data_IF_127442929445
#
_entry.id   IF_127442929445
#
_cell.length_a   1.000
_cell.length_b   1.000
_cell.length_c   1.000
_cell.angle_alpha   90.00
_cell.angle_beta   90.00
_cell.angle_gamma   90.00
#
_symmetry.space_group_name_H-M   'P 1'
#
loop_
_entity.id
_entity.type
_entity.pdbx_description
1 polymer ?
#
# COMPACT_ATOMS: atom_id res chain seq x y z
N UNK A 1 70.17 1.83 20.60
CA UNK A 1 70.93 0.99 20.05
C UNK A 1 69.81 0.15 19.03
N UNK A 2 69.69 0.28 17.43
CA UNK A 2 69.83 -0.65 16.85
C UNK A 2 69.17 -2.01 17.52
N UNK A 3 68.01 -1.97 16.44
CA UNK A 3 67.60 -2.77 15.17
C UNK A 3 67.90 -4.65 15.01
N UNK A 4 67.30 -5.37 14.89
CA UNK A 4 66.31 -5.70 15.20
C UNK A 4 66.23 -7.58 15.52
N UNK A 5 65.49 -8.33 15.94
CA UNK A 5 65.38 -9.62 15.34
C UNK A 5 63.65 -9.78 14.89
N UNK A 6 63.70 -10.09 13.45
CA UNK A 6 62.67 -10.85 13.33
C UNK A 6 62.15 -11.83 13.01
N UNK A 7 61.05 -12.34 14.04
CA UNK A 7 60.68 -13.37 14.01
C UNK A 7 59.18 -13.54 12.93
N UNK A 8 59.26 -14.12 11.96
CA UNK A 8 58.95 -14.32 10.43
C UNK A 8 57.81 -15.50 11.12
N UNK A 9 56.83 -15.46 11.90
CA UNK A 9 56.30 -16.55 12.15
C UNK A 9 54.61 -17.36 10.96
N UNK A 10 55.47 -17.86 10.23
CA UNK A 10 54.32 -18.30 9.58
C UNK A 10 53.45 -19.38 9.97
N UNK A 11 52.44 -18.42 9.64
CA UNK A 11 50.74 -19.13 10.32
C UNK A 11 50.10 -20.02 8.72
N UNK A 12 50.35 -21.02 9.23
CA UNK A 12 50.27 -21.98 7.77
C UNK A 12 48.24 -21.91 7.92
N UNK A 13 48.00 -20.98 7.25
CA UNK A 13 46.24 -21.18 7.17
C UNK A 13 45.50 -22.76 6.59
N UNK A 14 44.94 -23.68 6.99
CA UNK A 14 44.13 -24.50 6.13
C UNK A 14 43.60 -23.84 5.31
N UNK A 15 43.62 -23.68 3.71
CA UNK A 15 42.64 -23.65 3.21
C UNK A 15 41.84 -24.47 2.80
N UNK A 16 40.80 -24.30 3.62
CA UNK A 16 39.67 -25.32 3.67
C UNK A 16 38.69 -24.92 2.38
N UNK A 17 38.88 -25.48 1.52
CA UNK A 17 38.48 -25.45 0.19
C UNK A 17 37.28 -26.69 0.70
N UNK A 18 36.51 -25.99 1.42
CA UNK A 18 34.90 -26.92 1.77
C UNK A 18 34.02 -25.96 0.17
N UNK A 19 34.42 -26.14 -0.69
CA UNK A 19 33.62 -26.15 -2.22
C UNK A 19 32.31 -27.00 -1.02
N UNK A 20 31.52 -26.24 -0.20
CA UNK A 20 29.71 -26.56 -0.64
C UNK A 20 29.19 -26.55 -1.94
N UNK A 21 29.42 -27.98 -2.48
CA UNK A 21 27.99 -28.24 -3.35
C UNK A 21 26.80 -28.08 -2.91
N UNK A 22 26.51 -26.34 -3.74
CA UNK A 22 24.97 -25.73 -3.24
C UNK A 22 24.40 -26.84 -4.11
N UNK A 23 24.41 -28.15 -4.02
CA UNK A 23 23.33 -29.01 -4.95
C UNK A 23 22.15 -27.86 -5.33
N UNK A 24 21.66 -27.48 -5.88
CA UNK A 24 20.08 -26.58 -6.19
C UNK A 24 19.36 -27.56 -5.73
N UNK A 25 18.69 -27.00 -5.08
CA UNK A 25 17.52 -27.76 -4.32
C UNK A 25 16.30 -27.64 -5.26
N UNK A 26 16.89 -27.60 -6.50
CA UNK A 26 15.66 -26.92 -7.38
C UNK A 26 15.83 -27.73 -8.70
N UNK A 27 16.38 -28.99 -8.55
CA UNK A 27 16.74 -29.41 -9.66
C UNK A 27 16.18 -30.87 -9.41
N UNK A 28 15.00 -31.21 -9.78
CA UNK A 28 13.78 -32.16 -9.63
C UNK A 28 13.53 -32.54 -10.97
N UNK A 29 13.81 -33.43 -11.33
CA UNK A 29 13.85 -33.80 -12.84
C UNK A 29 12.30 -33.32 -13.28
N UNK A 30 12.00 -32.87 -14.34
CA UNK A 30 10.70 -32.64 -14.82
C UNK A 30 10.49 -33.74 -15.41
N UNK A 31 9.54 -34.50 -14.81
CA UNK A 31 9.05 -35.96 -15.43
C UNK A 31 8.51 -35.59 -17.06
N UNK A 32 8.76 -36.13 -18.09
CA UNK A 32 8.98 -35.97 -19.39
C UNK A 32 7.56 -36.01 -19.70
N UNK A 33 6.28 -36.53 -19.25
CA UNK A 33 5.00 -36.06 -19.15
C UNK A 33 4.40 -35.79 -17.94
N UNK A 34 4.62 -33.79 -17.82
CA UNK A 34 3.87 -32.96 -17.18
C UNK A 34 2.56 -32.84 -18.26
N UNK A 35 1.55 -34.29 -17.82
CA UNK A 35 0.41 -33.82 -18.75
C UNK A 35 -0.44 -33.14 -17.42
N UNK A 36 -0.09 -31.43 -17.90
CA UNK A 36 -1.02 -30.35 -17.16
C UNK A 36 -2.45 -31.16 -17.26
N UNK A 37 -3.26 -32.29 -15.95
CA UNK A 37 -4.33 -31.82 -16.25
C UNK A 37 -5.54 -30.50 -16.11
N UNK A 38 -5.22 -29.67 -17.06
CA UNK A 38 -5.45 -27.86 -17.00
C UNK A 38 -7.78 -28.68 -17.16
N UNK A 39 -8.02 -28.23 -16.39
CA UNK A 39 -9.89 -27.95 -16.48
C UNK A 39 -10.02 -26.54 -16.61
N UNK A 40 -10.57 -26.47 -17.68
CA UNK A 40 -11.12 -24.85 -18.10
C UNK A 40 -12.09 -24.59 -17.11
N UNK A 41 -11.98 -23.61 -17.08
CA UNK A 41 -13.00 -22.59 -15.83
C UNK A 41 -14.33 -23.01 -16.19
N UNK A 42 -15.55 -23.38 -15.74
CA UNK A 42 -16.84 -23.57 -16.54
C UNK A 42 -16.87 -22.08 -16.59
N UNK A 43 -18.46 -21.89 -17.34
CA UNK A 43 -18.98 -20.97 -17.80
C UNK A 43 -19.33 -20.07 -16.56
N UNK A 44 -20.23 -20.90 -15.52
CA UNK A 44 -20.36 -20.20 -13.89
C UNK A 44 -19.16 -20.31 -13.67
N UNK A 45 -18.22 -20.24 -13.38
CA UNK A 45 -16.89 -19.92 -12.71
C UNK A 45 -16.83 -18.49 -13.03
N UNK A 46 -16.45 -18.23 -14.69
CA UNK A 46 -16.38 -17.33 -15.73
C UNK A 46 -17.04 -15.95 -14.74
N UNK A 47 -18.76 -16.41 -15.08
CA UNK A 47 -19.72 -15.83 -14.58
C UNK A 47 -19.68 -15.10 -13.43
N UNK A 48 -19.40 -15.65 -12.08
CA UNK A 48 -19.05 -15.42 -10.92
C UNK A 48 -17.71 -14.81 -10.44
N UNK A 49 -16.74 -14.73 -11.26
CA UNK A 49 -15.16 -14.12 -11.43
C UNK A 49 -15.41 -12.95 -11.70
N UNK A 50 -16.63 -12.68 -13.26
CA UNK A 50 -16.86 -11.52 -13.70
C UNK A 50 -17.85 -10.81 -12.58
N UNK A 51 -18.39 -11.50 -12.13
CA UNK A 51 -19.74 -10.13 -10.84
C UNK A 51 -18.54 -9.93 -9.82
N UNK A 52 -17.79 -10.63 -9.61
CA UNK A 52 -16.88 -10.28 -8.09
C UNK A 52 -15.69 -8.84 -8.77
N UNK A 53 -15.68 -9.32 -10.15
CA UNK A 53 -14.34 -8.01 -10.71
C UNK A 53 -15.59 -6.69 -10.91
N UNK A 54 -16.87 -6.65 -11.55
CA UNK A 54 -17.70 -6.04 -11.31
C UNK A 54 -17.91 -5.02 -10.11
N UNK A 55 -17.93 -6.30 -9.36
CA UNK A 55 -18.56 -5.33 -8.05
C UNK A 55 -17.41 -4.38 -7.32
N UNK A 56 -16.54 -5.31 -6.99
CA UNK A 56 -15.17 -4.70 -7.04
C UNK A 56 -14.66 -3.21 -7.31
N UNK A 57 -14.60 -2.88 -8.89
CA UNK A 57 -14.82 -2.04 -9.62
C UNK A 57 -15.91 -0.99 -9.27
N UNK A 58 -17.39 -1.50 -8.84
CA UNK A 58 -18.39 0.10 -8.68
C UNK A 58 -17.98 0.09 -7.39
N UNK A 59 -17.34 -0.63 -6.31
CA UNK A 59 -17.18 0.06 -5.26
C UNK A 59 -15.81 0.96 -5.27
N UNK A 60 -14.95 0.65 -5.99
CA UNK A 60 -13.87 1.04 -6.17
C UNK A 60 -14.00 2.69 -6.77
N UNK A 61 -14.95 2.79 -8.02
CA UNK A 61 -15.44 3.92 -8.39
C UNK A 61 -16.05 4.50 -7.63
N UNK A 62 -17.11 3.97 -6.78
CA UNK A 62 -17.72 4.91 -5.93
C UNK A 62 -17.16 5.46 -4.58
N UNK A 63 -15.84 4.52 -4.20
CA UNK A 63 -15.35 5.31 -2.87
C UNK A 63 -14.73 6.39 -3.59
N UNK A 64 -13.77 6.36 -4.88
CA UNK A 64 -12.86 7.13 -5.72
C UNK A 64 -13.80 9.05 -5.45
N UNK A 65 -15.01 8.61 -6.36
CA UNK A 65 -15.53 9.54 -6.42
C UNK A 65 -15.66 10.54 -5.48
N UNK A 66 -16.43 9.51 -4.31
CA UNK A 66 -16.77 10.09 -3.01
C UNK A 66 -15.35 11.29 -2.13
N UNK A 67 -14.37 10.22 -2.60
CA UNK A 67 -12.51 11.19 -2.22
C UNK A 67 -12.95 12.57 -2.90
N UNK A 68 -13.65 12.45 -3.84
CA UNK A 68 -13.04 13.67 -5.08
C UNK A 68 -14.07 14.62 -4.91
N UNK A 69 -15.43 14.37 -4.29
CA UNK A 69 -16.65 15.09 -3.89
C UNK A 69 -15.83 15.59 -2.57
N UNK A 70 -15.32 15.13 -1.71
CA UNK A 70 -14.69 15.46 -0.17
C UNK A 70 -13.76 16.46 0.00
N UNK A 71 -12.50 15.84 -1.32
CA UNK A 71 -11.78 16.85 -1.63
C UNK A 71 -12.11 18.48 -2.44
N UNK A 72 -13.16 18.23 -3.20
CA UNK A 72 -13.69 19.80 -3.98
C UNK A 72 -14.62 20.60 -2.56
N UNK A 73 -15.74 19.96 -1.51
CA UNK A 73 -15.53 20.87 -0.16
C UNK A 73 -14.90 20.95 0.86
N UNK A 74 -13.63 20.48 1.17
CA UNK A 74 -12.67 21.08 2.13
C UNK A 74 -12.07 21.93 1.44
N UNK A 75 -12.02 22.48 -0.20
CA UNK A 75 -11.44 23.41 -0.77
C UNK A 75 -12.16 24.55 -0.78
N UNK A 76 -13.97 24.19 -1.02
CA UNK A 76 -14.60 25.32 -0.90
C UNK A 76 -14.84 26.00 0.26
N UNK A 77 -14.68 24.92 1.40
CA UNK A 77 -14.76 25.17 2.86
C UNK A 77 -13.39 26.20 3.19
N UNK A 78 -12.21 25.64 3.12
CA UNK A 78 -10.94 26.25 2.74
C UNK A 78 -11.07 28.23 2.64
N UNK A 79 -11.57 28.28 1.25
CA UNK A 79 -11.46 29.10 0.84
C UNK A 79 -12.60 30.25 1.16
N UNK A 80 -13.64 29.50 1.84
CA UNK A 80 -15.00 30.89 2.06
C UNK A 80 -14.90 31.04 3.37
N UNK A 81 -13.46 30.47 4.47
CA UNK A 81 -13.90 30.77 6.38
C UNK A 81 -12.00 31.60 6.15
N UNK A 82 -12.15 32.50 7.06
CA UNK A 82 -11.16 33.40 7.19
C UNK A 82 -10.68 33.21 8.39
N UNK A 83 -10.67 32.18 9.35
CA UNK A 83 -10.19 31.26 10.55
C UNK A 83 -9.18 30.34 10.61
N UNK A 84 -8.12 30.46 11.15
CA UNK A 84 -6.92 29.58 10.63
C UNK A 84 -6.65 28.56 11.47
N UNK A 85 -7.38 28.22 12.23
CA UNK A 85 -7.34 26.70 13.27
C UNK A 85 -8.13 26.03 12.40
N UNK A 86 -9.18 26.83 11.93
CA UNK A 86 -10.56 25.71 11.03
C UNK A 86 -9.69 25.85 9.36
N UNK A 87 -9.04 26.44 8.75
CA UNK A 87 -8.21 25.96 7.62
C UNK A 87 -7.26 25.13 7.91
N UNK A 88 -6.57 25.18 9.04
CA UNK A 88 -5.53 24.44 9.33
C UNK A 88 -6.67 23.18 9.61
N UNK A 89 -7.46 22.43 10.04
CA UNK A 89 -7.83 21.69 9.81
C UNK A 89 -8.46 20.97 8.60
N UNK A 90 -9.02 22.02 7.85
CA UNK A 90 -9.29 21.03 6.37
C UNK A 90 -8.10 20.76 5.21
N UNK A 91 -7.39 21.55 5.37
CA UNK A 91 -6.11 21.68 5.19
C UNK A 91 -5.42 20.23 5.36
N UNK A 92 -5.67 19.57 6.86
CA UNK A 92 -5.14 18.34 7.29
C UNK A 92 -6.57 17.47 6.49
N UNK A 93 -7.60 17.12 6.38
CA UNK A 93 -8.12 16.74 6.04
C UNK A 93 -8.21 16.68 4.47
N UNK A 94 -7.81 17.57 4.02
CA UNK A 94 -7.39 17.26 2.43
C UNK A 94 -6.31 16.40 2.43
N UNK A 95 -5.20 16.59 3.20
CA UNK A 95 -4.44 15.85 3.00
C UNK A 95 -4.36 14.71 2.80
N UNK A 96 -5.47 13.76 4.35
CA UNK A 96 -5.86 12.91 4.18
C UNK A 96 -6.16 11.99 3.13
N UNK A 97 -7.33 12.75 2.67
CA UNK A 97 -8.03 12.61 1.11
C UNK A 97 -7.13 12.00 0.13
N UNK A 98 -5.79 12.78 -0.43
CA UNK A 98 -4.79 12.83 -1.01
C UNK A 98 -4.06 11.45 -0.62
N UNK A 99 -3.95 11.09 0.54
CA UNK A 99 -3.22 9.58 0.81
C UNK A 99 -4.15 8.60 0.04
N UNK A 100 -5.20 8.73 -0.10
CA UNK A 100 -6.04 7.72 -0.93
C UNK A 100 -5.01 7.77 -2.44
N UNK A 101 -4.59 8.79 -2.91
CA UNK A 101 -4.17 8.44 -3.97
C UNK A 101 -3.14 7.24 -4.38
N UNK A 102 -3.08 6.47 -5.91
CA UNK A 102 -2.57 5.54 -6.14
C UNK A 102 -2.84 4.01 -5.54
N UNK A 103 -3.77 3.97 -4.31
CA UNK A 103 -4.51 3.11 -3.56
C UNK A 103 -5.37 2.60 -4.33
N UNK A 104 -5.76 1.41 -3.87
CA UNK A 104 -7.02 0.77 -4.09
C UNK A 104 -8.34 0.73 -3.28
N UNK A 105 -9.03 1.97 -3.77
CA UNK A 105 -10.12 2.13 -3.34
C UNK A 105 -11.54 1.52 -2.72
N UNK A 106 -11.41 0.50 -3.61
CA UNK A 106 -12.35 -0.82 -3.23
C UNK A 106 -12.97 -1.02 -1.82
N UNK A 107 -11.45 -1.07 -0.86
CA UNK A 107 -11.23 -1.03 0.26
C UNK A 107 -10.94 -0.17 1.12
N UNK A 108 -11.21 1.13 0.70
CA UNK A 108 -11.29 2.45 1.52
C UNK A 108 -12.36 3.34 2.42
N UNK A 109 -13.60 2.32 2.18
CA UNK A 109 -14.95 2.72 2.94
C UNK A 109 -15.05 3.05 3.89
N UNK A 110 -14.47 2.25 4.71
CA UNK A 110 -14.80 3.09 6.33
C UNK A 110 -13.43 4.37 7.28
N UNK A 111 -12.55 3.94 6.00
CA UNK A 111 -11.70 5.45 6.43
C UNK A 111 -12.42 6.62 5.89
N UNK A 112 -12.67 6.30 4.56
CA UNK A 112 -13.71 7.50 3.76
C UNK A 112 -14.35 8.09 4.67
N UNK A 113 -15.63 7.48 5.40
CA UNK A 113 -16.37 7.30 6.14
C UNK A 113 -15.92 8.29 7.68
N UNK A 114 -14.73 7.63 7.99
CA UNK A 114 -14.20 8.58 9.28
C UNK A 114 -13.59 9.85 8.72
N UNK A 115 -13.63 10.33 7.62
CA UNK A 115 -12.96 11.52 7.30
C UNK A 115 -13.96 12.39 7.22
N UNK A 116 -15.01 11.80 6.65
CA UNK A 116 -15.98 12.59 6.27
C UNK A 116 -16.65 12.90 7.16
N UNK A 117 -17.01 12.16 8.49
CA UNK A 117 -17.37 12.55 10.07
C UNK A 117 -16.72 13.71 10.67
N UNK A 118 -15.29 13.32 10.48
CA UNK A 118 -14.24 14.37 10.90
C UNK A 118 -14.24 15.63 10.24
N UNK A 119 -15.15 15.86 9.31
CA UNK A 119 -15.15 17.05 8.17
C UNK A 119 -16.07 17.93 8.84
N UNK A 120 -16.88 17.38 8.79
CA UNK A 120 -18.82 17.61 9.37
C UNK A 120 -18.61 18.06 11.46
N UNK A 121 -17.92 17.25 11.50
CA UNK A 121 -17.80 17.90 12.71
C UNK A 121 -16.95 19.19 13.31
N UNK A 122 -15.68 19.41 12.57
CA UNK A 122 -15.38 20.12 12.51
C UNK A 122 -15.51 21.60 12.12
N UNK A 123 -16.68 21.51 10.96
CA UNK A 123 -17.73 22.34 10.26
C UNK A 123 -18.67 22.72 11.68
N UNK A 124 -19.39 21.67 12.01
CA UNK A 124 -19.83 22.08 13.39
C UNK A 124 -19.59 22.82 14.66
N UNK A 125 -18.43 22.34 14.94
CA UNK A 125 -17.66 23.18 16.32
C UNK A 125 -17.22 24.55 15.25
N UNK A 126 -16.70 24.66 14.19
CA UNK A 126 -16.66 25.92 13.47
C UNK A 126 -17.70 27.12 13.72
N UNK A 127 -18.87 26.31 12.82
CA UNK A 127 -20.33 27.59 13.41
C UNK A 127 -20.54 27.87 14.60
N UNK A 128 -21.06 26.81 15.64
CA UNK A 128 -21.30 26.81 17.41
C UNK A 128 -20.09 27.86 17.82
N UNK A 129 -19.04 28.07 17.01
CA UNK A 129 -18.02 28.71 18.06
C UNK A 129 -18.15 30.59 17.14
N UNK A 130 -19.02 30.63 16.27
CA UNK A 130 -19.18 31.95 15.51
C UNK A 130 -20.15 32.38 15.27
N UNK A 131 -21.28 31.87 15.99
CA UNK A 131 -22.75 32.13 16.65
C UNK A 131 -22.30 33.03 17.43
#
# INVERSE_FOLDING_TARGET
MKIPHIIAIFIFFPLSNSINAQTSRYEKPIPANVQSNFVPLSTNDLNMMRAAINRRQALYDSNKKKVDDLIDWVFELRSKKTNDSFRSKMEMYYKKLRAFDGGDFSLKADNIREIELSIKEAVLDYNNSYD
#
